data_IF_951197041799
#
_entry.id   IF_951197041799
#
_cell.length_a   1.000
_cell.length_b   1.000
_cell.length_c   1.000
_cell.angle_alpha   90.00
_cell.angle_beta   90.00
_cell.angle_gamma   90.00
#
_symmetry.space_group_name_H-M   'P 1'
#
loop_
_entity.id
_entity.type
_entity.pdbx_description
1 polymer ?
#
# COMPACT_ATOMS: atom_id res chain seq x y z
N UNK A 1 10.02 -14.16 -4.53
CA UNK A 1 9.19 -13.48 -6.13
C UNK A 1 10.39 -11.95 -6.24
N UNK A 2 11.11 -12.39 -6.96
CA UNK A 2 11.34 -11.12 -7.79
C UNK A 2 10.72 -9.86 -7.91
N UNK A 3 10.72 -8.74 -7.29
CA UNK A 3 9.96 -7.61 -6.97
C UNK A 3 10.34 -6.53 -8.68
N UNK A 4 10.36 -6.08 -9.88
CA UNK A 4 10.87 -5.27 -10.44
C UNK A 4 11.28 -4.10 -10.34
N UNK A 5 12.40 -3.71 -10.73
CA UNK A 5 12.99 -2.32 -10.65
C UNK A 5 12.31 -0.89 -10.31
N UNK A 6 11.35 -0.78 -11.46
CA UNK A 6 10.29 0.20 -11.47
C UNK A 6 9.22 -0.08 -10.40
N UNK A 7 8.76 -1.17 -10.08
CA UNK A 7 7.93 -0.76 -8.93
C UNK A 7 8.57 0.27 -7.59
N UNK A 8 7.50 1.05 -7.90
CA UNK A 8 7.74 1.92 -6.61
C UNK A 8 6.49 1.97 -5.18
N UNK A 9 5.64 1.63 -5.59
CA UNK A 9 4.65 1.13 -4.65
C UNK A 9 3.69 -0.58 -4.54
N UNK A 10 4.18 -0.79 -3.21
CA UNK A 10 3.29 -2.58 -2.90
C UNK A 10 1.88 -2.34 -2.21
N UNK A 11 1.06 -2.96 -2.95
CA UNK A 11 -0.52 -2.12 -2.23
C UNK A 11 -0.38 -4.22 -1.68
N UNK A 12 -0.66 -3.94 -0.37
CA UNK A 12 -0.75 -5.29 0.90
C UNK A 12 -2.36 -5.23 0.97
N UNK A 13 -2.91 -6.48 0.11
CA UNK A 13 -4.31 -6.08 0.60
C UNK A 13 -4.80 -7.64 0.04
N UNK A 14 -5.94 -8.13 1.43
CA UNK A 14 -6.74 -9.37 1.08
C UNK A 14 -7.60 -9.51 -0.05
N UNK A 15 -8.09 -8.39 -0.02
CA UNK A 15 -9.43 -7.96 -1.15
C UNK A 15 -8.89 -7.37 -2.54
N UNK A 16 -9.53 -7.57 -3.60
CA UNK A 16 -9.23 -7.60 -4.66
C UNK A 16 -9.44 -5.44 -4.73
N UNK A 17 -8.59 -5.02 -5.29
CA UNK A 17 -8.77 -3.35 -5.73
C UNK A 17 -9.07 -2.96 -6.86
N UNK A 18 -10.61 -2.90 -7.07
CA UNK A 18 -10.55 -2.28 -8.35
C UNK A 18 -10.29 -1.10 -8.74
N UNK A 19 -9.56 -0.96 -10.08
CA UNK A 19 -9.43 0.11 -10.43
C UNK A 19 -10.52 1.16 -10.40
N UNK A 20 -10.00 2.35 -9.95
CA UNK A 20 -11.53 2.83 -9.52
C UNK A 20 -10.57 4.32 -9.32
N UNK A 21 -11.21 5.61 -9.65
CA UNK A 21 -11.22 7.39 -9.81
C UNK A 21 -10.06 7.69 -8.38
N UNK A 22 -10.78 6.53 -7.33
CA UNK A 22 -10.12 7.08 -6.41
C UNK A 22 -8.30 6.83 -6.07
N UNK A 23 -8.09 5.03 -6.57
CA UNK A 23 -7.00 4.43 -6.54
C UNK A 23 -6.08 5.51 -7.63
N UNK A 24 -6.39 5.86 -8.54
CA UNK A 24 -5.76 6.56 -9.67
C UNK A 24 -5.46 8.31 -9.04
N UNK A 25 -6.09 8.94 -8.37
CA UNK A 25 -5.94 10.02 -7.73
C UNK A 25 -4.94 9.95 -6.58
N UNK A 26 -5.34 8.58 -5.64
CA UNK A 26 -3.82 8.81 -4.81
C UNK A 26 -2.10 8.19 -5.32
N UNK A 27 -2.68 7.61 -6.90
CA UNK A 27 -1.15 7.18 -7.39
C UNK A 27 -0.81 8.28 -8.24
N UNK A 28 -1.42 8.98 -8.90
CA UNK A 28 -1.31 10.42 -9.13
C UNK A 28 -0.99 11.64 -8.17
N UNK A 29 -1.05 11.90 -7.15
CA UNK A 29 -0.68 12.49 -5.63
C UNK A 29 0.85 11.99 -5.56
N UNK A 30 1.22 10.33 -5.73
CA UNK A 30 2.54 10.07 -5.67
C UNK A 30 3.42 9.81 -6.56
N UNK A 31 2.71 10.90 -7.54
CA UNK A 31 3.40 10.69 -8.91
C UNK A 31 3.80 9.36 -9.37
N UNK A 32 3.22 8.43 -9.18
CA UNK A 32 3.15 6.91 -10.05
C UNK A 32 2.03 6.53 -10.52
N UNK A 33 2.61 5.08 -11.83
CA UNK A 33 1.52 5.13 -12.29
C UNK A 33 0.53 3.46 -11.85
N UNK A 34 -0.34 3.26 -12.24
CA UNK A 34 -0.29 1.74 -12.19
C UNK A 34 0.56 0.97 -12.63
N UNK A 35 1.19 0.94 -13.33
CA UNK A 35 2.33 0.13 -13.81
C UNK A 35 3.60 -0.38 -13.07
N UNK A 36 3.85 0.94 -11.99
CA UNK A 36 4.74 0.56 -10.85
C UNK A 36 4.14 0.19 -9.50
N UNK A 37 3.12 0.05 -9.66
CA UNK A 37 2.00 -0.49 -8.18
C UNK A 37 2.12 -2.12 -8.44
N UNK A 38 2.50 -2.96 -7.06
CA UNK A 38 2.66 -3.99 -7.34
C UNK A 38 1.58 -4.58 -6.00
N UNK A 39 0.37 -4.88 -6.48
CA UNK A 39 -0.79 -5.71 -5.73
C UNK A 39 -0.22 -7.21 -5.03
N UNK A 40 -0.28 -7.14 -3.62
CA UNK A 40 -0.18 -8.55 -3.11
C UNK A 40 -0.91 -8.63 -2.01
N UNK A 41 -1.16 -10.06 -1.57
CA UNK A 41 -1.58 -10.79 -0.30
C UNK A 41 -0.19 -10.12 1.13
N UNK A 42 -0.75 -10.51 2.16
CA UNK A 42 0.02 -10.19 3.67
C UNK A 42 0.78 -11.19 3.37
N UNK A 43 0.26 -12.56 2.87
CA UNK A 43 0.82 -14.07 2.57
C UNK A 43 2.83 -13.95 1.65
N UNK A 44 2.51 -12.73 0.62
CA UNK A 44 3.45 -12.72 0.08
C UNK A 44 4.49 -11.85 0.27
N UNK A 45 4.38 -11.25 1.88
CA UNK A 45 5.34 -9.98 2.19
C UNK A 45 6.47 -10.61 2.28
N UNK A 46 6.71 -11.19 2.94
CA UNK A 46 8.15 -11.85 3.70
C UNK A 46 8.80 -12.80 2.17
N UNK A 47 7.94 -13.26 1.37
CA UNK A 47 8.71 -13.54 -0.17
C UNK A 47 8.95 -12.70 -0.79
N UNK A 48 8.74 -11.58 -0.55
CA UNK A 48 9.23 -10.02 -1.79
C UNK A 48 10.75 -10.09 -1.63
N UNK A 49 11.16 -9.97 -2.33
CA UNK A 49 12.83 -9.80 -2.91
C UNK A 49 12.76 -8.41 -3.56
N UNK A 50 13.25 -7.37 -2.74
CA UNK A 50 13.35 -6.06 -3.25
C UNK A 50 14.53 -5.74 -3.11
N UNK A 51 15.51 -5.05 -4.51
CA UNK A 51 16.68 -4.73 -3.92
C UNK A 51 16.68 -3.22 -4.30
N UNK A 52 15.76 -2.20 -3.81
CA UNK A 52 15.34 -0.89 -3.75
C UNK A 52 14.15 -0.33 -3.13
N UNK A 53 14.62 0.56 -2.31
CA UNK A 53 13.32 1.21 -1.58
C UNK A 53 12.19 1.22 -2.16
N UNK A 54 10.88 1.04 -0.97
CA UNK A 54 9.48 1.21 -2.05
C UNK A 54 8.55 1.76 -0.95
N UNK A 55 7.74 2.12 -1.18
CA UNK A 55 6.25 2.71 -0.50
C UNK A 55 5.70 1.07 -0.28
N UNK A 56 5.06 1.14 1.14
CA UNK A 56 4.13 -0.14 1.38
C UNK A 56 2.69 0.49 1.42
N UNK A 57 1.65 0.10 1.31
CA UNK A 57 0.41 0.48 1.67
C UNK A 57 -0.55 -0.80 2.24
N UNK A 58 -0.78 -0.97 3.27
CA UNK A 58 -1.83 -2.33 3.62
C UNK A 58 -3.33 -1.73 3.98
N UNK A 59 -3.61 -2.65 3.45
CA UNK A 59 -5.81 -2.15 3.35
C UNK A 59 -5.72 -3.37 4.26
N UNK A 60 -6.03 -3.53 5.41
CA UNK A 60 -7.05 -4.27 6.26
C UNK A 60 -7.78 -4.19 7.20
N UNK A 61 -8.99 -4.58 7.76
CA UNK A 61 -9.77 -3.60 8.65
C UNK A 61 -8.56 -4.36 10.59
N UNK A 62 -7.71 -5.93 9.86
CA UNK A 62 -7.26 -5.97 11.04
C UNK A 62 -5.70 -5.44 11.68
N UNK A 63 -6.25 -3.88 12.54
CA UNK A 63 -5.24 -4.04 12.83
C UNK A 63 -3.39 -4.45 13.19
N UNK A 64 -4.17 -5.94 13.81
CA UNK A 64 -2.58 -6.70 14.14
C UNK A 64 -1.95 -7.50 13.16
N UNK A 65 -2.54 -7.64 12.31
CA UNK A 65 -2.34 -8.14 10.64
C UNK A 65 -1.71 -7.10 9.72
N UNK A 66 -1.90 -5.89 9.89
CA UNK A 66 -0.95 -4.19 9.25
C UNK A 66 0.55 -4.80 10.52
N UNK A 67 0.68 -4.55 11.58
CA UNK A 67 1.36 -4.12 12.50
C UNK A 67 2.58 -5.70 12.16
N UNK A 68 1.89 -6.76 12.18
CA UNK A 68 2.85 -8.11 11.89
C UNK A 68 3.64 -8.04 10.92
N UNK A 69 2.61 -7.21 9.63
CA UNK A 69 3.47 -7.37 8.18
C UNK A 69 3.84 -6.27 7.73
N UNK A 70 3.87 -4.82 8.49
CA UNK A 70 4.65 -3.65 8.55
C UNK A 70 6.40 -4.59 9.09
N UNK A 71 6.34 -5.37 9.97
CA UNK A 71 7.30 -5.70 10.68
C UNK A 71 8.37 -6.46 9.76
N UNK A 72 7.45 -7.08 9.07
CA UNK A 72 8.58 -7.89 7.57
C UNK A 72 8.43 -6.96 6.60
N UNK A 73 8.10 -6.52 6.01
CA UNK A 73 8.49 -6.16 4.90
C UNK A 73 9.94 -5.18 4.87
N UNK A 74 10.68 -5.99 3.48
CA UNK A 74 11.92 -5.51 3.33
C UNK A 74 12.12 -3.81 3.04
N UNK A 75 13.03 -2.86 2.42
CA UNK A 75 13.66 -2.12 1.83
C UNK A 75 12.26 -0.91 1.78
N UNK A 76 11.80 -0.84 2.96
CA UNK A 76 10.67 -0.16 3.35
C UNK A 76 10.84 1.56 3.16
N UNK A 77 10.38 2.71 1.99
CA UNK A 77 11.24 3.78 1.87
C UNK A 77 9.65 4.73 3.34
N UNK A 78 8.15 4.39 2.78
CA UNK A 78 7.21 4.96 3.56
C UNK A 78 6.17 3.61 3.88
N UNK A 79 5.96 4.02 5.04
CA UNK A 79 4.45 2.78 5.36
C UNK A 79 2.99 3.42 5.79
N UNK A 80 2.18 3.63 5.30
CA UNK A 80 0.77 3.82 5.01
C UNK A 80 0.09 2.29 5.21
N UNK A 81 -0.94 2.83 6.42
CA UNK A 81 -1.98 1.88 7.08
C UNK A 81 -3.27 2.44 7.05
N UNK A 82 -4.67 1.86 6.00
CA UNK A 82 -5.69 1.88 5.87
C UNK A 82 -6.55 0.74 6.36
N UNK A 83 -7.93 0.81 6.94
CA UNK A 83 -8.69 -0.26 6.42
C UNK A 83 -8.84 -0.93 5.37
N UNK A 84 -9.53 -1.52 5.25
CA UNK A 84 -10.13 -2.41 3.97
C UNK A 84 -10.67 -1.29 2.82
N UNK A 85 -10.23 -1.89 0.97
CA UNK A 85 -10.66 -1.15 0.66
C UNK A 85 -11.82 -0.79 0.69
N UNK A 86 -12.99 -1.93 1.02
CA UNK A 86 -14.22 -1.05 0.86
C UNK A 86 -14.73 -0.28 1.79
N UNK A 87 -14.36 -0.11 3.04
CA UNK A 87 -14.68 0.94 4.02
C UNK A 87 -13.53 1.87 4.15
N UNK A 88 -12.50 2.33 3.37
CA UNK A 88 -11.45 3.08 2.75
C UNK A 88 -12.45 3.91 1.86
N UNK A 89 -13.17 3.37 0.61
CA UNK A 89 -14.11 4.09 0.31
C UNK A 89 -15.31 4.48 0.57
N UNK A 90 -16.15 4.06 1.63
CA UNK A 90 -17.28 4.43 2.09
C UNK A 90 -16.71 5.47 3.06
N UNK A 91 -15.94 5.12 4.22
CA UNK A 91 -15.34 6.18 4.94
C UNK A 91 -14.50 7.51 4.74
N UNK A 92 -15.03 8.96 4.62
CA UNK A 92 -14.72 9.90 4.03
C UNK A 92 -12.43 10.28 5.75
N UNK A 93 -13.31 9.56 6.78
CA UNK A 93 -12.40 9.78 7.51
C UNK A 93 -11.19 9.09 7.48
N UNK A 94 -11.21 7.81 6.54
CA UNK A 94 -10.05 7.07 6.83
C UNK A 94 -9.30 7.48 5.25
N UNK A 95 -10.10 7.88 4.20
CA UNK A 95 -9.33 8.36 3.20
C UNK A 95 -8.49 9.74 4.02
N UNK A 96 -8.94 10.31 5.03
CA UNK A 96 -8.03 11.52 5.27
C UNK A 96 -6.92 10.99 5.98
N UNK A 97 -7.27 10.34 7.09
CA UNK A 97 -6.32 9.71 7.79
C UNK A 97 -4.67 8.83 6.52
N UNK A 98 -5.12 8.05 5.52
CA UNK A 98 -3.73 7.63 4.67
C UNK A 98 -3.47 9.51 3.74
N UNK A 99 -4.16 9.93 3.53
CA UNK A 99 -3.40 11.35 3.08
C UNK A 99 -2.47 11.79 4.21
N UNK A 100 -3.13 12.00 5.25
CA UNK A 100 -2.45 12.87 6.81
C UNK A 100 -0.80 11.80 6.51
N UNK A 101 -1.11 10.41 6.13
CA UNK A 101 0.11 9.40 6.43
C UNK A 101 0.60 10.13 5.36
N UNK A 102 0.24 9.82 4.44
CA UNK A 102 1.18 10.10 2.94
C UNK A 102 1.73 12.02 2.84
N UNK A 103 1.38 13.06 3.43
CA UNK A 103 2.03 13.86 4.06
C UNK A 103 2.90 13.85 4.69
N UNK A 104 2.80 13.44 5.65
CA UNK A 104 3.98 13.39 6.98
C UNK A 104 5.13 12.61 6.78
N UNK A 105 5.09 11.71 5.59
CA UNK A 105 6.03 11.21 4.96
C UNK A 105 7.25 11.48 4.16
N UNK A 106 6.46 12.81 3.77
CA UNK A 106 6.98 13.52 2.60
C UNK A 106 7.36 14.93 3.19
#
# INVERSE_FOLDING_TARGET
MPVATHIRLIIIAEQEITPQPLLSDILHSLNLQISDCLRIDFDFVPHLNLQHHVDYWLLSDNQEKIDRTLSQCPQVQHQWQSPAWQTLRQSPQAKRQLWQQMQKSH
#
